data_IF_495331132988
#
_entry.id   IF_495331132988
#
_cell.length_a   1.000
_cell.length_b   1.000
_cell.length_c   1.000
_cell.angle_alpha   90.00
_cell.angle_beta   90.00
_cell.angle_gamma   90.00
#
_symmetry.space_group_name_H-M   'P 1'
#
loop_
_entity.id
_entity.type
_entity.pdbx_description
1 polymer ?
#
# COMPACT_ATOMS: atom_id res chain seq x y z
N UNK A 1 -26.24 24.50 21.22
CA UNK A 1 -25.25 23.57 21.51
C UNK A 1 -24.65 23.60 19.54
N UNK A 2 -24.17 24.31 19.38
CA UNK A 2 -23.20 24.11 17.81
C UNK A 2 -21.46 23.25 18.00
N UNK A 3 -21.43 23.25 19.19
CA UNK A 3 -19.63 22.72 19.14
C UNK A 3 -19.69 21.46 19.26
N UNK A 4 -20.92 20.52 19.33
CA UNK A 4 -20.71 19.41 20.16
C UNK A 4 -21.10 18.67 18.21
N UNK A 5 -22.02 18.96 17.29
CA UNK A 5 -22.06 18.83 15.94
C UNK A 5 -20.49 18.95 15.14
N UNK A 6 -20.21 20.48 15.37
CA UNK A 6 -19.08 20.56 14.62
C UNK A 6 -17.77 19.96 14.94
N UNK A 7 -17.93 19.39 16.43
CA UNK A 7 -17.11 17.89 17.00
C UNK A 7 -17.19 16.62 16.43
N UNK A 8 -18.40 16.32 16.01
CA UNK A 8 -18.86 15.15 14.70
C UNK A 8 -18.62 15.66 13.30
N UNK A 9 -18.86 16.68 13.04
CA UNK A 9 -17.91 16.89 11.67
C UNK A 9 -16.42 17.06 11.76
N UNK A 10 -15.84 16.48 12.95
CA UNK A 10 -14.25 15.78 12.60
C UNK A 10 -14.37 14.66 11.71
N UNK A 11 -14.29 15.28 10.18
CA UNK A 11 -13.63 14.84 9.04
C UNK A 11 -13.17 13.39 10.07
N UNK A 12 -13.92 12.03 9.35
CA UNK A 12 -13.07 11.01 9.53
C UNK A 12 -11.95 10.49 8.54
N UNK A 13 -10.93 10.60 9.67
CA UNK A 13 -9.59 10.87 9.32
C UNK A 13 -9.32 10.13 7.89
N UNK A 14 -8.96 10.82 6.80
CA UNK A 14 -8.86 9.76 5.51
C UNK A 14 -7.06 9.45 6.12
N UNK A 15 -6.42 8.33 6.25
CA UNK A 15 -5.67 8.14 6.66
C UNK A 15 -4.74 7.59 5.32
N UNK A 16 -3.58 7.67 5.69
CA UNK A 16 -2.77 8.10 3.95
C UNK A 16 -1.34 7.65 3.91
N UNK A 17 -0.57 6.75 3.63
CA UNK A 17 0.64 6.02 3.41
C UNK A 17 1.30 6.05 2.22
N UNK A 18 2.83 6.50 1.93
CA UNK A 18 3.20 6.25 0.76
C UNK A 18 4.37 5.31 1.04
N UNK A 19 4.54 4.40 0.16
CA UNK A 19 5.88 3.42 -0.01
C UNK A 19 6.62 3.09 -1.21
N UNK A 20 7.70 3.03 -1.45
CA UNK A 20 8.67 3.46 -2.59
C UNK A 20 8.82 1.84 -3.18
N UNK A 21 8.39 1.41 -3.86
CA UNK A 21 8.47 0.07 -4.23
C UNK A 21 9.49 -0.51 -5.76
N UNK A 22 9.73 -1.63 -6.15
CA UNK A 22 10.85 -1.37 -7.11
C UNK A 22 9.61 -1.32 -8.06
N UNK A 23 9.80 -1.39 -9.34
CA UNK A 23 9.49 -1.31 -10.57
C UNK A 23 8.26 -2.99 -11.04
N UNK A 24 9.13 -3.97 -10.98
CA UNK A 24 9.38 -5.07 -11.10
C UNK A 24 7.58 -5.72 -10.16
N UNK A 25 7.73 -5.06 -9.33
CA UNK A 25 6.23 -5.66 -7.99
C UNK A 25 4.74 -4.54 -8.33
N UNK A 26 4.97 -3.48 -9.25
CA UNK A 26 3.73 -2.93 -9.65
C UNK A 26 2.32 -3.69 -9.98
N UNK A 27 2.63 -4.83 -10.63
CA UNK A 27 1.89 -5.71 -10.61
C UNK A 27 0.96 -6.23 -9.44
N UNK A 28 1.89 -6.03 -7.97
CA UNK A 28 0.85 -6.57 -6.51
C UNK A 28 0.10 -5.44 -6.10
N UNK A 29 0.03 -4.49 -6.75
CA UNK A 29 -1.05 -3.28 -6.08
C UNK A 29 -2.69 -3.69 -6.94
N UNK A 30 -2.38 -4.38 -7.63
CA UNK A 30 -4.33 -4.60 -8.29
C UNK A 30 -4.80 -5.35 -7.11
N UNK A 31 -4.21 -6.26 -6.70
CA UNK A 31 -4.78 -6.79 -5.61
C UNK A 31 -5.36 -5.44 -4.23
N UNK A 32 -4.90 -4.79 -4.42
CA UNK A 32 -5.13 -3.66 -2.81
C UNK A 32 -6.06 -3.39 -3.35
N UNK A 33 -6.68 -2.67 -4.86
CA UNK A 33 -8.12 -2.15 -5.38
C UNK A 33 -9.40 -2.70 -4.64
N UNK A 34 -9.35 -4.07 -4.16
CA UNK A 34 -10.59 -4.57 -3.62
C UNK A 34 -10.63 -4.57 -2.55
N UNK A 35 -10.01 -3.86 -1.36
CA UNK A 35 -9.69 -3.77 0.03
C UNK A 35 -10.54 -2.14 0.67
N UNK A 36 -10.88 -1.68 -0.17
CA UNK A 36 -11.54 -0.53 -0.10
C UNK A 36 -10.71 0.60 0.01
N UNK A 37 -9.27 0.19 -0.26
CA UNK A 37 -8.45 1.91 -0.47
C UNK A 37 -8.30 1.94 -1.68
N UNK A 38 -8.25 3.67 -1.91
CA UNK A 38 -7.48 4.16 -2.86
C UNK A 38 -5.92 4.18 -3.47
N UNK A 39 -5.60 3.85 -4.31
CA UNK A 39 -3.77 3.54 -4.50
C UNK A 39 -3.62 4.56 -6.14
N UNK A 40 -2.92 5.17 -5.74
CA UNK A 40 -2.44 6.45 -6.35
C UNK A 40 -0.49 5.37 -6.90
N UNK A 41 -0.15 6.01 -7.78
CA UNK A 41 0.88 5.25 -8.58
C UNK A 41 1.81 6.94 -9.19
N UNK A 42 2.97 7.37 -8.49
CA UNK A 42 4.01 7.90 -9.26
C UNK A 42 5.48 7.59 -9.35
N UNK A 43 6.00 8.22 -10.73
CA UNK A 43 7.17 7.21 -11.25
C UNK A 43 8.27 8.30 -10.31
N UNK A 44 9.33 7.49 -9.78
CA UNK A 44 10.40 7.94 -9.10
C UNK A 44 11.89 7.28 -10.02
N UNK A 45 13.14 8.31 -9.41
CA UNK A 45 13.82 7.58 -10.80
C UNK A 45 14.55 6.16 -9.95
N UNK A 46 13.92 6.03 -8.83
CA UNK A 46 14.66 4.88 -7.72
C UNK A 46 13.33 3.92 -7.63
N UNK A 47 12.14 4.14 -8.27
CA UNK A 47 11.27 3.12 -8.08
C UNK A 47 9.84 3.82 -8.80
N UNK A 48 8.54 3.32 -7.89
CA UNK A 48 7.66 3.79 -7.44
C UNK A 48 7.00 3.54 -6.58
N UNK A 49 6.68 5.03 -6.67
CA UNK A 49 5.83 5.49 -4.94
C UNK A 49 4.84 4.79 -5.13
N UNK A 50 3.77 4.18 -4.38
CA UNK A 50 2.51 3.94 -4.25
C UNK A 50 1.74 4.66 -2.98
N UNK A 51 1.23 5.14 -3.13
CA UNK A 51 0.33 6.37 -2.01
C UNK A 51 -1.57 5.35 -1.77
N UNK A 52 -1.60 4.88 -0.87
CA UNK A 52 -2.85 4.31 0.13
C UNK A 52 -3.17 4.97 0.91
N UNK A 53 -4.62 5.39 0.31
CA UNK A 53 -5.68 6.38 0.96
C UNK A 53 -6.79 5.78 1.52
N UNK A 54 -7.52 5.74 3.16
CA UNK A 54 -8.89 5.34 3.17
C UNK A 54 -9.26 5.77 4.59
N UNK A 55 -9.70 4.67 4.93
CA UNK A 55 -9.83 4.31 6.43
C UNK A 55 -8.35 3.85 7.22
N UNK A 56 -8.24 4.43 8.23
CA UNK A 56 -6.76 3.83 9.09
C UNK A 56 -6.53 1.92 8.75
N UNK A 57 -7.39 1.61 9.11
CA UNK A 57 -7.26 -0.05 9.21
C UNK A 57 -7.54 -0.34 7.71
N UNK A 58 -8.11 -0.59 6.85
CA UNK A 58 -7.85 -0.49 5.60
C UNK A 58 -6.79 -0.13 4.84
N UNK A 59 -6.21 0.82 5.38
CA UNK A 59 -5.02 1.20 4.60
C UNK A 59 -3.73 0.62 5.33
N UNK A 60 -3.96 0.18 6.56
CA UNK A 60 -2.68 -0.39 7.54
C UNK A 60 -3.24 -2.17 7.25
N UNK A 61 -4.09 -2.57 6.88
CA UNK A 61 -4.07 -4.33 6.18
C UNK A 61 -3.52 -4.08 4.42
N UNK A 62 -3.83 -3.08 3.99
CA UNK A 62 -3.36 -3.29 2.56
C UNK A 62 -1.96 -2.93 2.38
N UNK A 63 -1.24 -2.42 3.21
CA UNK A 63 -0.03 -1.71 3.50
C UNK A 63 0.97 -2.72 3.32
N UNK A 64 0.41 -3.74 4.73
CA UNK A 64 1.09 -5.22 5.27
C UNK A 64 0.89 -6.32 4.17
N UNK A 65 -0.36 -5.76 3.59
CA UNK A 65 -0.42 -7.33 2.49
C UNK A 65 0.77 -7.05 1.21
N UNK A 66 0.34 -5.68 0.74
CA UNK A 66 1.59 -5.71 -0.38
C UNK A 66 3.08 -5.65 0.21
N UNK A 67 3.79 -5.57 1.40
CA UNK A 67 5.09 -5.47 2.11
C UNK A 67 5.09 -7.16 2.09
N UNK A 68 4.12 -8.04 2.37
CA UNK A 68 4.37 -9.17 2.90
C UNK A 68 4.40 -10.29 1.21
N UNK A 69 3.66 -9.30 0.06
CA UNK A 69 3.61 -10.21 -1.31
C UNK A 69 5.22 -9.33 -1.55
N UNK A 70 5.64 -8.33 -1.55
CA UNK A 70 6.70 -8.48 -1.98
C UNK A 70 7.94 -8.91 -1.40
N UNK A 71 8.03 -9.61 -0.14
CA UNK A 71 8.64 -10.12 0.34
C UNK A 71 8.77 -11.30 -0.11
N UNK A 72 7.61 -12.32 -0.33
CA UNK A 72 7.31 -13.29 -0.99
C UNK A 72 7.81 -13.47 -2.17
N UNK A 73 8.00 -12.08 -3.25
CA UNK A 73 8.62 -12.68 -4.38
C UNK A 73 10.29 -12.66 -4.62
N UNK A 74 10.56 -11.62 -3.83
CA UNK A 74 12.27 -11.67 -3.42
C UNK A 74 12.35 -13.00 -2.56
N UNK A 75 11.91 -13.66 -1.93
CA UNK A 75 12.24 -14.93 -1.38
C UNK A 75 12.62 -16.00 -2.37
N UNK A 76 11.44 -16.03 -3.22
CA UNK A 76 11.08 -16.90 -4.77
C UNK A 76 11.93 -16.71 -5.66
N UNK A 77 12.56 -15.34 -5.56
CA UNK A 77 13.63 -15.03 -6.82
C UNK A 77 14.84 -15.74 -6.27
N UNK A 78 15.20 -15.09 -4.94
CA UNK A 78 16.42 -15.42 -4.51
C UNK A 78 16.61 -17.35 -4.40
N UNK A 79 15.41 -18.10 -3.85
CA UNK A 79 15.86 -19.44 -4.06
C UNK A 79 15.43 -20.34 -5.41
N UNK A 80 15.37 -19.60 -7.10
CA UNK A 80 15.70 -19.70 -8.03
C UNK A 80 17.12 -19.52 -8.20
N UNK A 81 17.34 -18.46 -7.71
CA UNK A 81 18.75 -18.29 -8.13
C UNK A 81 20.07 -19.07 -7.16
N UNK A 82 19.74 -20.21 -6.25
CA UNK A 82 20.23 -21.39 -5.95
C UNK A 82 20.10 -22.14 -6.65
N UNK A 83 19.12 -22.55 -7.08
CA UNK A 83 19.04 -23.87 -8.07
C UNK A 83 19.83 -24.05 -9.31
N UNK A 84 20.31 -23.24 -9.73
CA UNK A 84 21.03 -22.80 -10.99
C UNK A 84 23.05 -23.40 -10.82
N UNK A 85 23.24 -23.47 -9.66
CA UNK A 85 24.86 -23.17 -8.81
C UNK A 85 24.96 -24.58 -8.82
#
# INVERSE_FOLDING_TARGET
>A
MKIVEDALRREVDIYRVRLLIDRADLDLIYDLREMGVEVETMDAVSGIYVELSGKAEEVMDAENKLVEMILNRQKRARSRGVAEV
#
